data_IF_972202322478
#
_entry.id   IF_972202322478
#
_cell.length_a   1.000
_cell.length_b   1.000
_cell.length_c   1.000
_cell.angle_alpha   90.00
_cell.angle_beta   90.00
_cell.angle_gamma   90.00
#
_symmetry.space_group_name_H-M   'P 1'
#
loop_
_entity.id
_entity.type
_entity.pdbx_description
1 polymer ?
#
# COMPACT_ATOMS: atom_id res chain seq x y z
N UNK A 1 -19.05 -23.11 -5.34
CA UNK A 1 -18.97 -22.34 -6.63
C UNK A 1 -16.89 -22.63 -6.20
N UNK A 2 -16.23 -22.97 -6.86
CA UNK A 2 -15.17 -22.52 -6.98
C UNK A 2 -15.04 -21.00 -7.44
N UNK A 3 -14.84 -20.18 -6.36
CA UNK A 3 -14.51 -18.56 -6.43
C UNK A 3 -13.38 -18.50 -7.43
N UNK A 4 -13.68 -17.12 -8.22
CA UNK A 4 -12.49 -17.02 -9.31
C UNK A 4 -12.18 -15.59 -8.72
N UNK A 5 -11.19 -15.07 -8.96
CA UNK A 5 -10.30 -13.94 -8.68
C UNK A 5 -11.22 -12.85 -9.22
N UNK A 6 -11.42 -13.10 -10.45
CA UNK A 6 -12.95 -11.73 -10.92
C UNK A 6 -13.91 -12.01 -10.04
N UNK A 7 -14.72 -13.11 -9.73
CA UNK A 7 -15.64 -13.33 -8.82
C UNK A 7 -15.48 -12.61 -7.26
N UNK A 8 -14.61 -12.51 -6.52
CA UNK A 8 -13.79 -11.87 -5.82
C UNK A 8 -14.05 -10.85 -5.40
N UNK A 9 -13.16 -9.78 -6.60
CA UNK A 9 -13.08 -8.68 -7.24
C UNK A 9 -14.37 -7.81 -7.32
N UNK A 10 -15.08 -8.44 -8.26
CA UNK A 10 -16.34 -8.01 -8.47
C UNK A 10 -17.34 -8.11 -7.25
N UNK A 11 -17.45 -8.76 -6.57
CA UNK A 11 -18.31 -8.99 -5.14
C UNK A 11 -17.42 -8.09 -4.13
N UNK A 12 -16.32 -7.93 -3.96
CA UNK A 12 -15.74 -6.81 -3.10
C UNK A 12 -16.07 -5.70 -3.54
N UNK A 13 -16.27 -5.35 -4.90
CA UNK A 13 -16.49 -3.96 -5.56
C UNK A 13 -18.16 -3.48 -5.18
N UNK A 14 -19.16 -4.84 -5.21
CA UNK A 14 -20.75 -4.50 -4.91
C UNK A 14 -20.49 -4.38 -3.70
N UNK A 15 -20.03 -4.67 -2.36
CA UNK A 15 -19.85 -4.56 -1.19
C UNK A 15 -19.49 -2.93 -0.96
N UNK A 16 -18.47 -2.59 -1.67
CA UNK A 16 -18.04 -0.90 -1.17
C UNK A 16 -18.82 -0.45 -1.70
N UNK A 17 -19.89 -0.39 -2.66
CA UNK A 17 -20.67 0.14 -3.68
C UNK A 17 -19.73 0.28 -5.17
N UNK A 18 -20.01 0.05 -5.91
CA UNK A 18 -19.40 0.02 -7.20
C UNK A 18 -18.71 1.50 -7.69
N UNK A 19 -19.70 2.47 -7.64
CA UNK A 19 -19.22 3.35 -7.69
C UNK A 19 -18.49 4.50 -6.82
N UNK A 20 -18.76 3.66 -5.47
CA UNK A 20 -17.16 4.37 -4.66
C UNK A 20 -15.94 3.49 -5.09
N UNK A 21 -15.72 2.36 -4.80
CA UNK A 21 -15.25 1.31 -5.51
C UNK A 21 -13.86 2.15 -7.07
N UNK A 22 -15.02 2.37 -7.87
CA UNK A 22 -14.38 2.79 -9.15
C UNK A 22 -13.64 4.29 -8.66
N UNK A 23 -14.35 4.73 -8.49
CA UNK A 23 -13.77 6.63 -7.95
C UNK A 23 -12.91 6.55 -6.97
N UNK A 24 -12.42 5.63 -6.08
CA UNK A 24 -11.41 5.57 -4.99
C UNK A 24 -10.14 4.79 -5.70
N UNK A 25 -10.22 4.68 -6.99
CA UNK A 25 -9.22 3.89 -8.28
C UNK A 25 -9.10 5.25 -9.16
N UNK A 26 -9.79 5.29 -10.21
CA UNK A 26 -9.95 6.24 -11.08
C UNK A 26 -9.52 7.20 -10.58
N UNK A 27 -10.22 8.22 -9.34
CA UNK A 27 -9.96 9.32 -9.43
C UNK A 27 -8.35 9.93 -8.94
N UNK A 28 -8.00 9.29 -8.15
CA UNK A 28 -6.46 9.50 -7.74
C UNK A 28 -5.51 8.85 -8.78
N UNK A 29 -5.85 7.36 -9.45
CA UNK A 29 -5.02 7.67 -10.87
C UNK A 29 -4.96 8.47 -12.03
N UNK A 30 -6.02 8.82 -12.15
CA UNK A 30 -6.38 10.23 -13.53
C UNK A 30 -5.44 11.41 -12.66
N UNK A 31 -5.56 11.12 -11.62
CA UNK A 31 -5.26 12.81 -11.28
C UNK A 31 -3.38 12.99 -11.44
N UNK A 32 -3.06 11.58 -10.88
CA UNK A 32 -1.45 11.03 -11.26
C UNK A 32 -1.22 11.60 -12.68
N UNK A 33 -2.01 10.63 -13.14
CA UNK A 33 -1.52 10.50 -14.89
C UNK A 33 -1.49 12.01 -15.52
N UNK A 34 -2.69 12.65 -15.06
CA UNK A 34 -2.49 14.04 -15.58
C UNK A 34 -1.15 15.20 -15.23
N UNK A 35 -0.91 14.88 -13.70
CA UNK A 35 -0.15 15.99 -13.24
C UNK A 35 1.11 15.15 -13.42
N UNK A 36 1.75 13.94 -13.66
CA UNK A 36 2.68 13.68 -13.88
C UNK A 36 3.07 13.78 -15.63
N UNK A 37 2.20 13.66 -16.61
CA UNK A 37 2.39 14.01 -18.21
C UNK A 37 2.34 15.13 -18.29
N UNK A 38 0.98 16.31 -18.17
CA UNK A 38 1.18 17.41 -18.83
C UNK A 38 0.58 18.76 -17.66
N UNK A 39 0.61 17.88 -16.67
CA UNK A 39 0.57 18.90 -15.38
C UNK A 39 1.80 19.76 -15.13
N UNK A 40 1.43 20.93 -14.43
CA UNK A 40 2.58 21.59 -13.38
C UNK A 40 3.31 21.12 -12.73
N UNK A 41 4.41 22.09 -11.89
CA UNK A 41 5.34 21.23 -10.62
C UNK A 41 4.16 21.32 -9.62
N UNK A 42 3.65 22.24 -9.60
CA UNK A 42 2.99 22.53 -8.05
C UNK A 42 1.55 21.57 -8.50
N UNK A 43 1.14 21.60 -9.77
CA UNK A 43 0.14 20.27 -9.94
C UNK A 43 0.60 18.70 -9.51
N UNK A 44 1.65 18.69 -9.48
CA UNK A 44 2.15 17.29 -9.05
C UNK A 44 2.22 17.34 -7.79
N UNK A 45 3.21 18.38 -7.73
CA UNK A 45 3.15 18.08 -5.71
C UNK A 45 2.01 18.46 -5.08
N UNK A 46 0.66 19.02 -5.51
CA UNK A 46 0.01 18.65 -4.96
C UNK A 46 -1.52 17.29 -5.16
N UNK A 47 -1.45 17.24 -5.86
CA UNK A 47 -1.65 15.17 -6.09
C UNK A 47 -1.08 14.55 -5.45
N UNK A 48 0.47 14.49 -5.09
CA UNK A 48 1.02 13.79 -4.70
C UNK A 48 1.43 14.22 -2.89
N UNK A 49 1.31 15.26 -2.55
CA UNK A 49 1.28 15.82 -0.94
C UNK A 49 -0.31 15.13 -0.44
N UNK A 50 -1.55 15.56 -1.52
CA UNK A 50 -2.94 15.41 -1.11
C UNK A 50 -3.30 13.90 -0.88
N UNK A 51 -2.40 12.77 -1.89
CA UNK A 51 -2.32 11.93 -1.26
C UNK A 51 -1.95 10.88 -0.34
N UNK A 52 -0.72 11.80 -0.11
CA UNK A 52 -0.05 11.14 1.12
C UNK A 52 -0.71 11.64 2.32
N UNK A 53 -1.27 13.18 2.31
CA UNK A 53 -2.20 13.13 3.84
C UNK A 53 -2.94 12.38 3.63
N UNK A 54 -4.29 12.75 3.09
CA UNK A 54 -5.22 11.40 2.98
C UNK A 54 -4.61 10.00 3.33
N UNK A 55 -3.98 9.69 3.01
CA UNK A 55 -3.38 7.93 3.20
C UNK A 55 -3.30 7.87 4.90
N UNK A 56 -2.06 9.31 4.88
CA UNK A 56 -1.06 9.35 6.81
C UNK A 56 -2.95 9.68 7.43
N UNK A 57 -3.52 10.28 7.12
CA UNK A 57 -4.72 11.05 8.21
C UNK A 57 -5.69 9.87 8.41
N UNK A 58 -5.95 9.02 6.83
CA UNK A 58 -6.76 7.93 7.90
C UNK A 58 -5.79 7.14 8.26
N UNK A 59 -4.58 6.26 8.53
CA UNK A 59 -3.82 5.21 9.32
C UNK A 59 -4.25 6.01 10.56
N UNK A 60 -3.59 7.34 10.87
CA UNK A 60 -3.78 7.69 12.46
C UNK A 60 -5.02 8.20 13.06
N UNK A 61 -6.20 8.13 11.82
CA UNK A 61 -7.63 8.41 12.41
C UNK A 61 -8.04 6.92 13.27
N UNK A 62 -7.48 5.85 11.89
CA UNK A 62 -7.67 4.29 12.35
C UNK A 62 -7.01 4.23 13.52
N UNK A 63 -5.97 4.02 14.23
CA UNK A 63 -5.15 3.92 14.97
C UNK A 63 -5.61 4.78 16.47
N UNK A 64 -6.00 6.07 16.20
CA UNK A 64 -6.09 7.15 17.31
C UNK A 64 -7.33 6.80 17.37
N UNK A 65 -8.35 7.42 16.72
CA UNK A 65 -9.71 7.44 17.18
C UNK A 65 -10.35 5.74 17.07
N UNK A 66 -10.34 5.26 15.79
CA UNK A 66 -11.51 4.42 15.36
C UNK A 66 -10.60 3.09 16.22
N UNK A 67 -9.69 2.51 16.27
CA UNK A 67 -9.32 1.62 16.80
C UNK A 67 -9.61 1.36 18.04
N UNK A 68 -9.52 2.28 19.24
CA UNK A 68 -9.92 2.50 20.69
C UNK A 68 -11.49 2.12 20.78
N UNK A 69 -12.35 3.63 19.58
CA UNK A 69 -13.88 2.83 19.33
C UNK A 69 -14.06 1.33 18.84
N UNK A 70 -13.20 0.91 17.94
CA UNK A 70 -13.88 -0.66 17.96
C UNK A 70 -13.47 -1.55 19.25
N UNK A 71 -12.27 -1.29 20.04
CA UNK A 71 -11.61 -2.33 21.05
C UNK A 71 -12.72 -2.45 21.77
N UNK A 72 -13.63 -1.20 21.99
CA UNK A 72 -14.95 -1.09 23.57
C UNK A 72 -15.97 -1.83 22.59
N UNK A 73 -16.09 -2.35 21.40
CA UNK A 73 -17.59 -3.00 21.23
C UNK A 73 -17.06 -4.22 21.55
N UNK A 74 -18.14 -5.61 21.71
CA UNK A 74 -18.73 -6.59 21.79
C UNK A 74 -18.35 -7.12 20.44
N UNK A 75 -17.82 -8.39 20.03
CA UNK A 75 -17.10 -9.10 18.90
C UNK A 75 -18.24 -8.89 17.60
N UNK A 76 -19.72 -9.06 17.64
CA UNK A 76 -20.54 -9.20 16.49
C UNK A 76 -20.56 -7.69 16.55
N UNK A 77 -20.80 -6.68 17.01
CA UNK A 77 -20.84 -5.21 16.70
C UNK A 77 -19.79 -4.74 15.67
N UNK A 78 -18.34 -5.18 16.28
CA UNK A 78 -17.39 -4.42 16.01
C UNK A 78 -17.06 -5.72 14.14
N UNK A 79 -17.48 -6.75 14.21
CA UNK A 79 -17.67 -7.31 13.18
C UNK A 79 -18.42 -6.97 12.00
N UNK A 80 -19.45 -6.69 12.24
CA UNK A 80 -20.51 -5.65 11.53
C UNK A 80 -20.34 -4.42 11.41
N UNK A 81 -19.22 -3.87 11.65
CA UNK A 81 -18.49 -2.69 11.06
C UNK A 81 -17.62 -2.63 10.58
N UNK A 82 -16.39 -3.56 10.96
CA UNK A 82 -15.83 -3.97 9.63
C UNK A 82 -16.05 -4.73 8.37
N UNK A 83 -17.51 -5.26 8.40
CA UNK A 83 -18.18 -5.73 7.47
C UNK A 83 -18.04 -4.97 6.09
N UNK A 84 -18.41 -3.75 6.76
CA UNK A 84 -19.14 -2.46 6.10
C UNK A 84 -18.13 -1.71 5.51
N UNK A 85 -16.83 -1.62 5.98
CA UNK A 85 -15.88 -0.74 6.63
C UNK A 85 -14.45 -1.37 5.18
N UNK A 86 -14.01 -2.93 6.05
CA UNK A 86 -13.10 -3.39 5.04
C UNK A 86 -13.24 -3.32 3.33
N UNK A 87 -14.72 -3.28 2.46
CA UNK A 87 -14.90 -3.63 1.21
C UNK A 87 -14.47 -2.04 0.90
N UNK A 88 -14.70 -0.77 1.68
CA UNK A 88 -14.05 0.42 1.25
C UNK A 88 -12.84 0.53 0.97
N UNK A 89 -12.08 0.27 2.64
CA UNK A 89 -10.90 0.37 2.35
C UNK A 89 -9.61 -0.60 1.38
N UNK A 90 -10.17 -1.39 1.11
CA UNK A 90 -9.43 -2.03 -0.15
C UNK A 90 -9.11 -1.69 -1.11
N UNK A 91 -10.23 -1.20 -1.48
CA UNK A 91 -10.07 -0.08 -2.75
C UNK A 91 -9.18 1.58 -2.63
N UNK A 92 -9.94 1.77 -1.53
CA UNK A 92 -9.31 3.46 -0.97
C UNK A 92 -7.93 3.53 -0.63
N UNK A 93 -7.05 2.60 0.41
CA UNK A 93 -5.58 2.54 0.63
C UNK A 93 -4.97 2.08 -0.09
N UNK A 94 -5.02 1.55 -0.84
CA UNK A 94 -4.12 1.00 -1.87
C UNK A 94 -3.84 1.32 -3.15
N UNK A 95 -4.86 2.03 -3.32
CA UNK A 95 -5.20 3.88 -4.40
C UNK A 95 -4.61 4.94 -3.94
N UNK A 96 -4.51 5.42 -3.02
CA UNK A 96 -3.53 6.18 -2.11
C UNK A 96 -2.94 6.16 -1.97
N UNK A 97 -1.79 4.86 -1.33
CA UNK A 97 -0.85 4.19 -1.64
C UNK A 97 0.58 4.61 -2.46
N UNK A 98 -0.61 3.43 -3.26
CA UNK A 98 -0.15 3.79 -4.76
C UNK A 98 0.07 5.24 -5.64
N UNK A 99 -0.89 6.12 -5.33
CA UNK A 99 -0.60 7.20 -5.93
C UNK A 99 0.47 8.28 -4.96
N UNK A 100 0.64 8.25 -3.72
CA UNK A 100 1.51 8.40 -3.40
C UNK A 100 2.84 8.53 -3.48
N UNK A 101 3.64 7.05 -3.42
CA UNK A 101 4.91 6.44 -4.00
C UNK A 101 5.25 6.79 -5.15
N UNK A 102 4.35 6.36 -6.08
CA UNK A 102 4.78 6.62 -7.44
C UNK A 102 4.66 8.33 -7.80
N UNK A 103 3.68 9.23 -7.31
CA UNK A 103 3.56 10.40 -7.13
C UNK A 103 4.81 11.27 -6.92
N UNK A 104 5.08 10.63 -5.36
CA UNK A 104 6.65 11.03 -5.14
C UNK A 104 8.20 10.78 -5.41
N UNK A 105 8.34 9.69 -6.10
CA UNK A 105 8.99 9.19 -6.94
C UNK A 105 9.27 10.06 -8.05
N UNK A 106 8.34 10.18 -9.27
CA UNK A 106 7.98 10.59 -10.40
C UNK A 106 8.13 12.44 -10.23
N UNK A 107 7.62 12.96 -8.93
CA UNK A 107 7.74 14.23 -8.62
C UNK A 107 9.50 14.08 -8.39
N UNK A 108 10.00 13.51 -7.70
CA UNK A 108 11.92 13.75 -6.80
C UNK A 108 12.38 13.67 -7.74
N UNK A 109 12.38 12.90 -9.01
CA UNK A 109 12.92 12.90 -10.78
C UNK A 109 12.71 14.30 -11.60
N UNK A 110 11.35 14.89 -11.38
CA UNK A 110 10.90 15.63 -11.67
C UNK A 110 11.91 17.21 -11.75
N UNK A 111 11.86 17.27 -10.34
CA UNK A 111 12.41 18.24 -9.67
C UNK A 111 14.07 18.37 -9.74
N UNK A 112 14.71 17.13 -9.81
CA UNK A 112 15.83 17.15 -9.75
C UNK A 112 16.71 16.52 -8.56
N UNK A 113 15.62 16.32 -7.40
CA UNK A 113 16.26 16.01 -6.22
C UNK A 113 16.69 14.72 -6.12
N UNK A 114 16.58 13.60 -6.44
CA UNK A 114 17.02 11.87 -6.62
C UNK A 114 17.95 11.80 -7.53
N UNK A 115 19.40 11.80 -7.30
CA UNK A 115 20.61 11.60 -7.86
C UNK A 115 20.70 10.24 -7.59
N UNK A 116 21.46 9.54 -8.68
CA UNK A 116 21.37 8.63 -8.88
C UNK A 116 20.36 7.25 -8.39
N UNK A 117 19.47 7.43 -8.77
CA UNK A 117 18.08 7.52 -8.79
C UNK A 117 17.42 5.47 -9.25
N UNK A 118 18.77 5.07 -10.32
CA UNK A 118 18.44 4.09 -11.05
C UNK A 118 19.23 2.78 -9.53
N UNK A 119 19.91 2.41 -9.48
CA UNK A 119 20.49 1.59 -8.60
C UNK A 119 19.60 2.05 -7.35
N UNK A 120 18.86 2.96 -6.92
CA UNK A 120 18.21 2.60 -5.73
C UNK A 120 16.92 2.11 -6.38
N UNK A 121 16.65 2.77 -7.18
CA UNK A 121 14.83 2.09 -7.76
C UNK A 121 14.81 0.95 -7.56
N UNK A 122 16.27 0.32 -8.34
CA UNK A 122 16.25 -1.10 -8.50
C UNK A 122 16.17 -1.82 -7.13
N UNK A 123 16.97 -1.52 -6.23
CA UNK A 123 16.66 -1.72 -4.46
C UNK A 123 15.83 -1.73 -3.81
N UNK A 124 15.00 -0.48 -4.11
CA UNK A 124 13.38 -0.14 -3.56
C UNK A 124 12.59 -1.43 -4.14
N UNK A 125 12.07 -1.39 -5.79
CA UNK A 125 11.51 -2.03 -5.96
C UNK A 125 11.95 -3.88 -6.16
N UNK A 126 13.12 -4.48 -5.38
CA UNK A 126 13.79 -5.70 -5.38
C UNK A 126 12.97 -6.14 -3.48
N UNK A 127 13.49 -4.95 -2.90
CA UNK A 127 13.08 -4.86 -1.42
C UNK A 127 11.89 -4.61 -0.94
N UNK A 128 10.87 -3.95 -1.85
CA UNK A 128 9.44 -3.56 -1.64
C UNK A 128 8.32 -5.22 -2.10
N UNK A 129 8.73 -5.25 -3.54
CA UNK A 129 8.06 -6.54 -4.71
C UNK A 129 8.42 -7.87 -3.85
N UNK A 130 9.48 -8.35 -3.68
CA UNK A 130 9.90 -10.08 -3.21
C UNK A 130 9.32 -9.79 -2.04
N UNK A 131 9.78 -9.34 -0.55
CA UNK A 131 8.92 -9.44 0.50
C UNK A 131 7.85 -9.11 0.33
N UNK A 132 6.91 -8.61 -0.39
CA UNK A 132 5.60 -8.59 -0.20
C UNK A 132 4.98 -9.98 -0.61
N UNK A 133 5.47 -9.77 -2.09
CA UNK A 133 5.26 -11.38 -2.58
C UNK A 133 5.27 -12.55 -1.87
N UNK A 134 6.52 -12.90 -1.21
CA UNK A 134 6.61 -13.76 -0.38
C UNK A 134 5.78 -13.79 1.05
N UNK A 135 5.25 -12.85 1.76
CA UNK A 135 4.46 -12.44 2.33
C UNK A 135 3.05 -12.58 2.37
N UNK A 136 2.85 -12.67 0.90
CA UNK A 136 1.16 -12.98 0.05
C UNK A 136 1.32 -14.56 -0.07
N UNK A 137 2.26 -15.03 -0.66
CA UNK A 137 2.40 -16.47 -0.61
C UNK A 137 2.49 -17.39 0.53
N UNK A 138 2.99 -16.95 1.87
CA UNK A 138 3.16 -17.37 3.30
C UNK A 138 1.65 -17.41 3.21
N UNK A 139 1.02 -16.35 3.60
CA UNK A 139 -0.73 -16.12 4.08
C UNK A 139 -1.23 -17.05 3.65
N UNK A 140 -1.26 -17.65 1.84
CA UNK A 140 -2.22 -18.05 1.07
C UNK A 140 -2.15 -19.61 0.92
N UNK A 141 -0.81 -19.98 1.75
CA UNK A 141 0.46 -21.35 1.68
C UNK A 141 0.33 -21.52 0.17
N UNK A 142 0.86 -20.86 -0.80
CA UNK A 142 0.67 -20.31 -1.87
C UNK A 142 2.02 -21.38 -2.44
N UNK A 143 3.20 -21.58 -1.83
CA UNK A 143 4.47 -22.13 -2.05
C UNK A 143 4.26 -23.42 -2.85
N UNK A 144 3.58 -24.55 -2.47
CA UNK A 144 3.35 -25.48 -3.77
C UNK A 144 2.78 -25.22 -4.80
N UNK A 145 1.83 -23.86 -5.23
CA UNK A 145 1.86 -23.89 -6.33
C UNK A 145 2.59 -23.19 -7.46
N UNK A 146 2.07 -24.10 -8.44
CA UNK A 146 3.36 -23.56 -9.44
C UNK A 146 3.24 -22.51 -9.98
N UNK A 147 1.61 -22.00 -10.62
CA UNK A 147 1.46 -20.67 -11.30
C UNK A 147 2.39 -19.71 -9.83
N UNK A 148 2.19 -19.64 -9.03
CA UNK A 148 2.63 -18.73 -7.34
C UNK A 148 4.06 -18.82 -7.46
N UNK A 149 4.83 -19.86 -7.66
CA UNK A 149 6.35 -20.49 -8.25
C UNK A 149 6.49 -19.40 -9.44
N UNK A 150 6.36 -19.93 -10.57
CA UNK A 150 6.38 -19.11 -11.73
C UNK A 150 6.19 -17.36 -11.80
N UNK A 151 5.09 -17.05 -10.73
CA UNK A 151 4.76 -15.60 -10.53
C UNK A 151 6.29 -15.27 -10.11
N UNK A 152 6.58 -15.79 -8.87
CA UNK A 152 7.68 -14.97 -8.02
C UNK A 152 9.01 -15.18 -9.01
N UNK A 153 9.05 -16.19 -9.81
CA UNK A 153 10.28 -16.55 -9.99
C UNK A 153 10.65 -15.56 -10.89
N UNK A 154 9.43 -15.51 -12.02
CA UNK A 154 9.79 -14.01 -12.92
C UNK A 154 9.76 -12.44 -12.46
N UNK A 155 9.94 -12.82 -10.74
CA UNK A 155 9.91 -11.15 -10.52
C UNK A 155 10.96 -11.36 -9.69
N UNK A 156 11.70 -12.50 -9.10
CA UNK A 156 12.74 -12.57 -8.65
C UNK A 156 13.79 -12.37 -9.63
N UNK A 157 13.50 -12.89 -11.07
CA UNK A 157 14.79 -12.74 -12.13
C UNK A 157 14.72 -11.36 -12.53
N UNK A 158 13.14 -10.87 -12.91
CA UNK A 158 13.25 -9.31 -13.54
C UNK A 158 14.15 -8.36 -12.22
N UNK A 159 14.09 -8.48 -11.14
CA UNK A 159 14.46 -7.78 -9.88
C UNK A 159 16.33 -7.92 -10.10
N UNK A 160 16.47 -9.21 -9.78
CA UNK A 160 18.13 -9.53 -10.29
C UNK A 160 18.39 -8.99 -11.23
N UNK A 161 18.29 -9.11 -12.57
CA UNK A 161 18.77 -8.34 -13.78
C UNK A 161 18.93 -6.95 -13.57
N UNK A 162 17.25 -6.54 -13.13
CA UNK A 162 17.30 -5.21 -13.04
C UNK A 162 18.72 -4.72 -12.01
N UNK A 163 18.73 -5.27 -10.43
CA UNK A 163 20.45 -5.06 -9.83
C UNK A 163 21.40 -5.20 -10.67
N UNK A 164 21.27 -6.28 -11.53
CA UNK A 164 22.90 -6.97 -12.21
C UNK A 164 22.97 -5.19 -13.01
N UNK A 165 22.00 -5.35 -14.06
CA UNK A 165 22.16 -3.48 -14.47
C UNK A 165 22.60 -2.17 -13.77
N UNK A 166 21.91 -2.38 -12.66
CA UNK A 166 22.02 -1.18 -12.25
C UNK A 166 23.51 -1.03 -10.98
N UNK A 167 23.72 -2.37 -10.31
CA UNK A 167 24.46 -1.74 -8.73
C UNK A 167 26.04 -1.59 -9.84
N UNK A 168 26.39 -1.93 -10.89
CA UNK A 168 27.76 -1.04 -10.82
C UNK A 168 28.07 0.29 -11.09
N UNK A 169 26.81 0.88 -11.42
CA UNK A 169 26.99 2.32 -11.43
C UNK A 169 26.20 2.82 -10.07
N UNK A 170 26.26 1.98 -9.08
CA UNK A 170 26.01 2.22 -7.75
C UNK A 170 26.44 3.28 -7.08
N UNK A 171 26.02 4.82 -6.98
CA UNK A 171 26.50 5.76 -5.92
C UNK A 171 25.54 6.22 -5.17
N UNK A 172 25.68 6.86 -3.78
CA UNK A 172 25.11 7.07 -2.81
C UNK A 172 23.90 8.68 -3.17
N UNK A 173 22.86 8.13 -3.31
CA UNK A 173 21.53 9.08 -3.70
C UNK A 173 21.66 10.39 -2.39
N UNK A 174 21.02 11.17 -2.00
CA UNK A 174 20.84 12.14 -0.91
C UNK A 174 20.41 11.33 0.49
N UNK A 175 20.48 11.55 1.32
CA UNK A 175 20.37 10.74 2.87
C UNK A 175 18.97 10.83 2.96
N UNK A 176 18.54 11.73 2.94
CA UNK A 176 16.85 12.15 2.84
C UNK A 176 16.07 11.31 2.03
N UNK A 177 16.40 11.11 1.32
CA UNK A 177 16.25 10.45 -0.45
C UNK A 177 16.27 8.70 0.25
N UNK A 178 17.19 8.59 0.70
CA UNK A 178 17.69 7.36 1.32
C UNK A 178 16.50 6.32 2.08
N UNK A 179 16.79 7.66 3.47
CA UNK A 179 15.07 7.44 4.31
C UNK A 179 14.36 7.37 3.82
N UNK A 180 13.50 7.64 3.09
CA UNK A 180 12.22 8.01 2.44
C UNK A 180 11.97 6.42 2.04
N UNK A 181 12.87 6.25 0.98
CA UNK A 181 13.03 5.15 0.27
C UNK A 181 13.11 3.78 1.16
N UNK A 182 13.72 3.79 2.30
CA UNK A 182 13.79 2.87 3.16
C UNK A 182 12.20 2.30 3.89
N UNK A 183 11.66 3.75 4.50
CA UNK A 183 10.59 3.57 5.18
C UNK A 183 9.26 3.24 4.21
N UNK A 184 9.64 4.12 2.79
CA UNK A 184 7.88 3.28 1.80
C UNK A 184 8.45 1.95 1.43
N UNK A 185 9.47 1.32 1.80
CA UNK A 185 9.62 0.03 1.45
C UNK A 185 8.98 -0.81 2.83
N UNK A 186 9.02 -0.25 4.04
CA UNK A 186 8.54 -0.86 5.19
C UNK A 186 7.11 -0.75 5.05
N UNK A 187 6.93 0.40 4.71
CA UNK A 187 5.42 0.78 4.84
C UNK A 187 4.41 -0.36 3.59
N UNK A 188 5.40 -0.55 2.43
CA UNK A 188 4.91 -1.00 1.13
C UNK A 188 4.69 -2.68 1.26
N UNK A 189 5.98 -3.37 2.05
CA UNK A 189 5.58 -4.53 2.78
C UNK A 189 4.79 -5.07 3.50
N UNK A 190 4.32 -3.90 4.34
CA UNK A 190 3.07 -3.73 5.05
C UNK A 190 2.02 -4.02 4.57
N UNK A 191 1.79 -3.36 3.95
CA UNK A 191 0.51 -2.38 3.13
C UNK A 191 0.39 -3.89 2.14
N UNK A 192 1.01 -4.01 1.09
CA UNK A 192 0.97 -5.11 -0.53
C UNK A 192 0.62 -6.34 0.49
N UNK A 193 1.87 -6.38 1.18
CA UNK A 193 2.64 -7.67 2.03
C UNK A 193 1.48 -8.12 3.14
N UNK A 194 1.17 -7.69 3.98
CA UNK A 194 0.56 -8.27 5.37
C UNK A 194 -1.04 -7.56 5.25
N UNK A 195 -1.31 -6.39 5.49
CA UNK A 195 -2.51 -6.18 5.50
C UNK A 195 -3.53 -6.62 4.51
N UNK A 196 -3.51 -5.84 2.81
CA UNK A 196 -4.24 -6.38 1.68
C UNK A 196 -4.53 -7.67 1.54
N UNK A 197 -4.00 -8.96 1.49
CA UNK A 197 -4.40 -9.96 1.74
C UNK A 197 -5.00 -10.62 2.78
N UNK A 198 -4.65 -9.76 4.02
CA UNK A 198 -5.81 -9.69 5.21
C UNK A 198 -7.32 -9.27 5.40
N UNK A 199 -7.21 -8.50 4.57
CA UNK A 199 -8.57 -7.66 3.87
C UNK A 199 -9.03 -8.97 2.58
N UNK A 200 -8.47 -9.02 1.96
CA UNK A 200 -9.00 -10.74 1.18
C UNK A 200 -9.51 -11.83 2.20
N UNK A 201 -8.80 -12.25 3.01
CA UNK A 201 -8.89 -13.19 4.17
C UNK A 201 -10.79 -13.37 4.89
N UNK A 202 -10.37 -11.79 5.13
CA UNK A 202 -11.52 -11.30 5.98
C UNK A 202 -12.92 -11.23 5.20
N UNK A 203 -12.20 -11.29 3.83
CA UNK A 203 -13.82 -10.54 2.72
C UNK A 203 -14.16 -12.60 2.39
N UNK A 204 -13.16 -13.42 2.36
CA UNK A 204 -13.81 -14.42 2.32
C UNK A 204 -14.55 -15.00 3.18
N UNK A 205 -14.37 -14.96 4.58
CA UNK A 205 -14.62 -15.06 5.98
C UNK A 205 -15.98 -14.56 5.79
N UNK A 206 -16.29 -13.26 4.83
CA UNK A 206 -17.71 -12.74 5.24
C UNK A 206 -18.65 -12.99 3.92
N UNK A 207 -17.86 -13.75 3.78
CA UNK A 207 -18.95 -14.47 2.39
C UNK A 207 -18.88 -15.90 2.02
N UNK A 208 -18.23 -16.26 3.54
CA UNK A 208 -18.73 -18.13 3.48
C UNK A 208 -19.98 -18.22 3.91
N UNK A 209 -20.64 -19.90 3.94
CA UNK A 209 -21.56 -20.10 4.49
C UNK A 209 -22.38 -20.01 5.59
N UNK A 210 -21.03 -19.93 6.69
CA UNK A 210 -21.31 -19.85 8.32
C UNK A 210 -20.25 -18.69 8.72
N UNK A 211 -20.37 -17.74 8.70
CA UNK A 211 -19.21 -16.46 9.10
C UNK A 211 -18.94 -15.95 10.28
N UNK A 212 -17.83 -16.48 10.63
CA UNK A 212 -17.30 -16.50 12.07
C UNK A 212 -17.03 -14.86 12.10
N UNK A 213 -17.70 -14.26 13.13
CA UNK A 213 -17.59 -12.86 14.05
C UNK A 213 -16.19 -13.09 14.47
N UNK A 214 -15.86 -13.68 14.99
CA UNK A 214 -14.21 -13.54 15.87
C UNK A 214 -13.48 -13.41 14.89
N UNK A 215 -13.30 -14.68 14.05
CA UNK A 215 -12.07 -14.13 12.75
C UNK A 215 -12.02 -12.81 12.38
N UNK A 216 -13.44 -12.44 11.67
CA UNK A 216 -13.77 -10.92 11.09
C UNK A 216 -13.37 -10.28 12.23
N UNK A 217 -13.53 -9.90 13.27
CA UNK A 217 -13.29 -8.87 14.54
C UNK A 217 -11.27 -9.25 14.94
N UNK A 218 -11.25 -10.51 14.39
CA UNK A 218 -9.74 -10.34 14.57
C UNK A 218 -8.46 -9.94 14.03
N UNK A 219 -9.46 -10.38 12.43
CA UNK A 219 -8.50 -9.55 11.36
C UNK A 219 -8.66 -7.47 11.25
N UNK A 220 -9.56 -7.85 11.96
CA UNK A 220 -9.78 -5.72 11.43
C UNK A 220 -8.87 -5.21 12.60
N UNK A 221 -8.98 -5.91 13.97
CA UNK A 221 -8.61 -5.20 14.83
C UNK A 221 -6.99 -5.29 15.08
N UNK A 222 -6.87 -6.37 14.11
CA UNK A 222 -5.18 -6.67 13.81
C UNK A 222 -4.74 -5.55 12.65
N UNK A 223 -5.68 -5.17 11.44
CA UNK A 223 -5.07 -4.32 10.60
C UNK A 223 -5.24 -2.90 11.55
N UNK A 224 -6.17 -2.08 12.22
CA UNK A 224 -6.17 -1.30 12.86
C UNK A 224 -5.10 -0.66 13.57
N UNK A 225 -4.42 -2.04 14.33
CA UNK A 225 -3.34 -1.63 14.93
C UNK A 225 -1.56 -1.76 14.12
N UNK A 226 -2.06 -2.29 12.78
CA UNK A 226 -0.87 -2.25 11.81
C UNK A 226 -0.81 -0.37 11.20
N UNK A 227 -1.79 -0.53 11.17
CA UNK A 227 -2.42 1.15 10.47
C UNK A 227 -1.68 1.81 11.80
N UNK A 228 -2.06 1.82 12.43
CA UNK A 228 -1.68 2.97 13.80
C UNK A 228 0.16 2.75 13.76
N UNK A 229 0.79 1.53 13.52
CA UNK A 229 2.30 1.38 13.02
C UNK A 229 2.80 2.16 11.74
N UNK A 230 1.90 2.31 11.06
CA UNK A 230 2.24 2.74 9.48
C UNK A 230 2.34 4.62 9.82
N UNK A 231 1.36 4.69 9.97
CA UNK A 231 0.52 6.51 10.64
C UNK A 231 2.30 6.78 11.27
N UNK A 232 2.65 5.86 12.42
CA UNK A 232 4.15 6.65 12.68
C UNK A 232 5.08 6.22 11.82
N UNK A 233 5.17 5.64 10.89
CA UNK A 233 6.41 5.59 9.55
C UNK A 233 6.00 6.63 8.78
N UNK A 234 4.72 6.55 8.47
CA UNK A 234 4.30 8.16 6.89
C UNK A 234 4.60 8.88 7.78
N UNK A 235 4.73 9.76 9.30
CA UNK A 235 5.64 10.62 9.94
C UNK A 235 6.73 10.98 10.10
N UNK A 236 7.57 9.91 10.08
CA UNK A 236 8.87 10.30 9.86
C UNK A 236 9.14 10.31 8.35
N UNK A 237 8.10 9.87 6.95
CA UNK A 237 8.41 10.30 5.65
C UNK A 237 8.01 11.57 5.62
N UNK A 238 6.99 12.11 5.99
CA UNK A 238 6.68 13.81 6.11
C UNK A 238 7.55 14.52 6.71
N UNK A 239 8.12 14.20 7.52
CA UNK A 239 9.43 14.76 8.39
C UNK A 239 10.77 15.39 7.45
N UNK A 240 10.76 13.58 7.13
CA UNK A 240 12.26 13.59 5.62
C UNK A 240 11.57 14.46 4.64
N UNK A 241 10.02 14.53 4.30
CA UNK A 241 10.39 15.37 2.92
C UNK A 241 10.50 16.97 3.59
N UNK A 242 9.73 17.38 4.95
CA UNK A 242 9.82 19.10 5.00
C UNK A 242 11.56 19.10 5.03
N UNK A 243 11.86 18.07 5.73
CA UNK A 243 13.50 18.48 5.65
C UNK A 243 14.17 18.62 4.40
N UNK A 244 14.03 17.47 3.01
CA UNK A 244 14.21 18.05 1.78
C UNK A 244 14.05 19.15 1.49
N UNK A 245 12.46 19.80 1.43
CA UNK A 245 12.12 20.89 1.52
C UNK A 245 12.99 22.69 1.85
N UNK A 246 13.53 22.04 2.93
CA UNK A 246 14.41 23.10 3.82
C UNK A 246 15.97 23.01 3.84
N UNK A 247 16.21 22.09 2.68
CA UNK A 247 17.59 22.18 2.49
C UNK A 247 18.44 21.11 2.94
N UNK A 248 17.83 19.82 3.70
CA UNK A 248 18.15 18.59 4.61
C UNK A 248 18.93 18.93 5.83
N UNK A 249 19.74 17.91 6.40
CA UNK A 249 20.14 17.91 7.40
C UNK A 249 21.74 17.95 6.89
#
# INVERSE_FOLDING_TARGET
MTETVRGTVRGMGSRANPAFAAGAILLPVLALLLAATVGTREQHTYVHVMAGVLWTGIDLFMAMVLGPVLGGLAVDARSSVFERFTPKMTFLMPSLALVTIVGGITLALRVQVFPNAQPWLALFTAFTLLPALLSIGWQFDAFRDRRWLVAFGLSLLVSVAYLGTTLPAFEMTSHVIAVALAIVTVLSVLGFGVLLPGEVKMYREMTSDDPDTEVISRIGMRNAKLAGVQGVFQLAVVASMVSLRYGGF
#
